data_IF_190091621289
#
_entry.id   IF_190091621289
#
_cell.length_a   1.000
_cell.length_b   1.000
_cell.length_c   1.000
_cell.angle_alpha   90.00
_cell.angle_beta   90.00
_cell.angle_gamma   90.00
#
_symmetry.space_group_name_H-M   'P 1'
#
loop_
_entity.id
_entity.type
_entity.pdbx_description
1 polymer ?
#
# COMPACT_ATOMS: atom_id res chain seq x y z
N UNK A 1 6.41 4.39 -10.82
CA UNK A 1 5.20 3.39 -10.50
C UNK A 1 4.19 3.88 -9.42
N UNK A 2 4.65 3.72 -8.19
CA UNK A 2 3.63 4.37 -7.83
C UNK A 2 2.90 5.87 -7.36
N UNK A 3 3.14 7.00 -7.88
CA UNK A 3 2.34 8.05 -8.06
C UNK A 3 1.36 8.42 -9.02
N UNK A 4 1.54 7.11 -10.22
CA UNK A 4 0.95 7.08 -11.60
C UNK A 4 -0.11 5.98 -10.99
N UNK A 5 -0.08 5.07 -10.09
CA UNK A 5 -0.82 4.28 -9.06
C UNK A 5 -2.09 5.31 -8.59
N UNK A 6 -1.70 5.62 -7.77
CA UNK A 6 -2.22 6.48 -6.83
C UNK A 6 -3.23 7.58 -7.69
N UNK A 7 -2.39 8.38 -8.74
CA UNK A 7 -3.27 9.69 -9.70
C UNK A 7 -4.59 8.73 -10.55
N UNK A 8 -4.01 7.37 -10.68
CA UNK A 8 -5.13 7.09 -11.85
C UNK A 8 -6.23 6.58 -10.84
N UNK A 9 -5.58 5.88 -9.48
CA UNK A 9 -6.75 5.30 -9.00
C UNK A 9 -7.81 6.39 -8.49
N UNK A 10 -7.44 7.52 -7.83
CA UNK A 10 -8.20 8.60 -7.45
C UNK A 10 -8.73 9.29 -8.70
N UNK A 11 -8.54 9.13 -9.77
CA UNK A 11 -8.82 9.77 -11.10
C UNK A 11 -10.12 9.12 -11.35
N UNK A 12 -10.23 7.68 -11.52
CA UNK A 12 -11.33 6.69 -11.66
C UNK A 12 -12.18 6.52 -10.92
N UNK A 13 -11.79 6.79 -9.25
CA UNK A 13 -12.84 6.65 -8.37
C UNK A 13 -13.87 7.62 -8.44
N UNK A 14 -13.35 9.40 -8.96
CA UNK A 14 -13.48 10.61 -9.27
C UNK A 14 -14.66 10.67 -9.98
N UNK A 15 -14.29 10.02 -11.27
CA UNK A 15 -15.36 9.85 -12.77
C UNK A 15 -16.29 8.69 -12.35
N UNK A 16 -15.85 7.50 -11.71
CA UNK A 16 -17.35 6.89 -11.34
C UNK A 16 -18.22 7.39 -10.62
N UNK A 17 -17.87 8.14 -9.19
CA UNK A 17 -19.17 8.73 -8.61
C UNK A 17 -19.07 9.91 -9.19
N UNK A 18 -18.99 10.54 -10.19
CA UNK A 18 -19.82 11.20 -11.00
C UNK A 18 -20.51 10.38 -12.02
N UNK A 19 -20.46 9.68 -12.79
CA UNK A 19 -20.94 8.65 -13.61
C UNK A 19 -22.28 8.44 -12.83
N UNK A 20 -22.41 7.14 -11.86
CA UNK A 20 -22.96 7.21 -10.51
C UNK A 20 -24.25 8.19 -10.02
N UNK A 21 -24.03 8.92 -9.74
CA UNK A 21 -23.91 10.05 -9.33
C UNK A 21 -25.35 11.09 -10.22
N UNK A 22 -24.96 10.68 -11.75
CA UNK A 22 -25.93 11.14 -12.83
C UNK A 22 -26.51 9.80 -13.21
N UNK A 23 -26.36 8.64 -13.12
CA UNK A 23 -27.55 7.68 -13.42
C UNK A 23 -28.15 7.11 -12.28
N UNK A 24 -27.87 7.13 -10.97
CA UNK A 24 -28.63 6.73 -9.82
C UNK A 24 -29.65 7.82 -9.19
N UNK A 25 -31.20 7.76 -9.87
CA UNK A 25 -32.27 8.82 -9.46
C UNK A 25 -32.69 7.99 -8.26
N UNK A 26 -32.60 9.06 -6.80
CA UNK A 26 -32.46 8.62 -5.41
C UNK A 26 -33.55 10.06 -5.26
N UNK A 27 -34.11 10.17 -4.74
CA UNK A 27 -35.14 11.30 -4.12
C UNK A 27 -34.46 11.66 -2.71
N UNK A 28 -33.86 10.65 -1.80
CA UNK A 28 -33.64 11.13 -0.76
C UNK A 28 -31.47 11.26 -0.90
N UNK A 29 -31.05 12.48 -1.06
CA UNK A 29 -29.44 12.42 -0.96
C UNK A 29 -28.77 11.59 -0.25
N UNK A 30 -29.02 10.89 0.82
CA UNK A 30 -28.74 10.40 2.13
C UNK A 30 -28.47 8.92 1.75
N UNK A 31 -29.68 8.43 1.32
CA UNK A 31 -30.17 7.05 0.61
C UNK A 31 -29.11 7.23 -0.61
N UNK A 32 -29.16 7.71 -1.75
CA UNK A 32 -28.45 8.42 -2.68
C UNK A 32 -27.02 7.42 -2.53
N UNK A 33 -26.68 8.65 -1.68
CA UNK A 33 -24.48 8.67 -1.19
C UNK A 33 -24.64 7.04 -1.19
N UNK A 34 -25.42 6.46 -0.26
CA UNK A 34 -24.84 5.05 0.66
C UNK A 34 -24.87 3.88 -0.61
N UNK A 35 -26.49 4.27 -2.08
CA UNK A 35 -25.96 3.42 -3.05
C UNK A 35 -24.83 3.65 -3.92
N UNK A 36 -24.52 5.17 -4.46
CA UNK A 36 -23.05 5.05 -4.59
C UNK A 36 -21.99 4.17 -4.24
N UNK A 37 -21.92 4.94 -2.74
CA UNK A 37 -20.79 3.96 -1.98
C UNK A 37 -20.46 2.71 -2.15
N UNK A 38 -21.64 1.69 -1.64
CA UNK A 38 -21.88 0.69 -2.09
C UNK A 38 -21.36 0.02 -3.49
N UNK A 39 -22.32 0.81 -4.77
CA UNK A 39 -22.34 0.28 -6.06
C UNK A 39 -20.83 0.11 -6.37
N UNK A 40 -19.98 1.16 -5.70
CA UNK A 40 -18.50 1.91 -6.20
C UNK A 40 -17.59 0.72 -5.55
N UNK A 41 -17.86 -0.64 -4.85
CA UNK A 41 -17.41 -1.58 -4.03
C UNK A 41 -16.78 -2.89 -5.41
N UNK A 42 -18.22 -2.52 -6.41
CA UNK A 42 -18.24 -3.62 -7.22
C UNK A 42 -16.77 -2.99 -8.47
N UNK A 43 -16.37 -2.06 -8.14
CA UNK A 43 -15.16 -1.45 -9.25
C UNK A 43 -14.17 -1.95 -8.43
N UNK A 44 -14.10 -1.77 -7.10
CA UNK A 44 -12.69 -2.49 -6.38
C UNK A 44 -12.60 -4.39 -6.31
N UNK A 45 -13.81 -4.54 -6.90
CA UNK A 45 -13.88 -6.36 -7.51
C UNK A 45 -12.64 -6.35 -8.77
N UNK A 46 -13.70 -5.46 -9.55
CA UNK A 46 -12.88 -5.57 -10.81
C UNK A 46 -11.30 -5.21 -10.66
N UNK A 47 -11.09 -4.62 -10.44
CA UNK A 47 -10.06 -4.18 -9.82
C UNK A 47 -8.83 -5.44 -9.23
N UNK A 48 -9.77 -5.97 -8.14
CA UNK A 48 -9.04 -6.85 -7.56
C UNK A 48 -8.82 -8.46 -8.61
N UNK A 49 -9.94 -8.45 -9.49
CA UNK A 49 -9.72 -9.56 -10.87
C UNK A 49 -8.88 -9.02 -11.50
N UNK A 50 -8.40 -8.25 -12.06
CA UNK A 50 -7.03 -7.88 -13.00
C UNK A 50 -5.90 -7.60 -12.76
N UNK A 51 -6.25 -6.99 -11.19
CA UNK A 51 -4.62 -7.04 -10.86
C UNK A 51 -4.13 -8.78 -10.03
N UNK A 52 -5.14 -9.05 -10.33
CA UNK A 52 -4.70 -11.31 -9.73
C UNK A 52 -3.96 -11.56 -10.83
N UNK A 53 -4.99 -11.24 -12.43
CA UNK A 53 -4.22 -11.62 -13.62
C UNK A 53 -2.71 -11.02 -13.76
N UNK A 54 -3.05 -9.93 -13.60
CA UNK A 54 -1.64 -8.69 -14.15
C UNK A 54 -0.23 -9.63 -13.40
N UNK A 55 -0.71 -9.67 -12.05
CA UNK A 55 0.33 -10.37 -11.03
C UNK A 55 0.69 -11.57 -11.51
N UNK A 56 0.28 -12.69 -11.87
CA UNK A 56 0.36 -14.00 -12.20
C UNK A 56 0.91 -14.01 -13.43
N UNK A 57 0.41 -13.04 -14.54
CA UNK A 57 1.33 -12.98 -15.81
C UNK A 57 2.19 -12.47 -16.11
N UNK A 58 2.60 -11.47 -14.65
CA UNK A 58 3.71 -10.78 -14.37
C UNK A 58 4.76 -11.41 -14.01
N UNK A 59 4.18 -12.43 -12.91
CA UNK A 59 5.57 -13.15 -11.91
C UNK A 59 5.59 -14.24 -13.17
N UNK A 60 4.73 -14.86 -14.30
CA UNK A 60 5.27 -16.07 -15.02
C UNK A 60 6.49 -15.23 -15.88
N UNK A 61 6.23 -14.39 -16.01
CA UNK A 61 7.17 -13.89 -17.34
C UNK A 61 8.51 -13.55 -16.30
N UNK A 62 8.09 -12.68 -15.65
CA UNK A 62 9.86 -12.45 -14.58
C UNK A 62 10.32 -13.80 -14.72
N UNK A 63 9.71 -14.74 -13.74
CA UNK A 63 10.21 -16.20 -13.50
C UNK A 63 11.09 -16.71 -14.66
N UNK A 64 10.14 -16.90 -16.04
CA UNK A 64 10.55 -17.32 -17.07
C UNK A 64 11.74 -16.96 -17.59
N UNK A 65 12.26 -15.24 -17.49
CA UNK A 65 13.07 -14.49 -17.54
C UNK A 65 14.56 -15.08 -16.95
N UNK A 66 14.54 -14.61 -15.71
CA UNK A 66 15.43 -14.83 -14.32
C UNK A 66 15.71 -16.71 -14.45
N UNK A 67 14.97 -17.46 -14.93
CA UNK A 67 15.17 -18.95 -15.08
C UNK A 67 15.82 -19.22 -16.46
N UNK A 68 15.62 -18.79 -17.37
CA UNK A 68 15.95 -18.76 -18.44
C UNK A 68 17.52 -17.84 -18.66
N UNK A 69 17.34 -16.71 -18.13
CA UNK A 69 19.05 -16.04 -18.13
C UNK A 69 20.36 -17.28 -17.03
N UNK A 70 19.13 -17.57 -15.64
CA UNK A 70 20.47 -18.59 -15.44
C UNK A 70 20.94 -19.57 -15.70
N UNK A 71 19.94 -20.41 -16.73
CA UNK A 71 20.08 -21.55 -17.27
C UNK A 71 20.94 -21.79 -18.28
N UNK A 72 21.10 -20.19 -19.12
CA UNK A 72 22.03 -20.02 -20.16
C UNK A 72 23.39 -19.79 -20.06
N UNK A 73 23.30 -18.72 -18.84
CA UNK A 73 24.49 -17.97 -18.32
C UNK A 73 24.96 -19.25 -17.45
N UNK A 74 24.80 -19.39 -16.49
CA UNK A 74 25.68 -20.13 -15.00
C UNK A 74 25.65 -21.57 -15.69
N UNK A 75 24.77 -22.18 -16.45
CA UNK A 75 24.75 -23.80 -16.54
C UNK A 75 25.37 -24.34 -17.82
N UNK A 76 24.81 -23.44 -18.75
CA UNK A 76 25.45 -23.66 -20.40
C UNK A 76 26.82 -23.06 -20.20
N UNK A 77 26.95 -21.66 -20.23
CA UNK A 77 27.89 -20.94 -20.44
C UNK A 77 29.32 -20.72 -19.71
N UNK A 78 28.75 -20.88 -18.08
CA UNK A 78 29.76 -21.45 -17.00
C UNK A 78 30.01 -19.79 -16.60
N UNK A 79 29.59 -18.81 -16.71
CA UNK A 79 29.56 -17.38 -16.74
C UNK A 79 28.65 -17.12 -15.32
N UNK A 80 29.23 -15.57 -14.43
CA UNK A 80 28.26 -15.14 -13.65
C UNK A 80 27.07 -14.77 -13.83
N UNK A 81 25.92 -14.33 -12.95
CA UNK A 81 24.63 -13.84 -13.02
C UNK A 81 24.89 -12.62 -13.28
N UNK A 82 23.89 -12.13 -14.44
CA UNK A 82 24.35 -10.29 -14.70
C UNK A 82 25.40 -10.71 -15.95
N UNK A 83 25.99 -11.47 -15.91
CA UNK A 83 27.48 -11.40 -17.13
C UNK A 83 26.98 -10.72 -18.54
N UNK A 84 27.56 -9.31 -18.75
CA UNK A 84 27.23 -8.63 -20.13
C UNK A 84 27.41 -9.65 -21.31
N UNK A 85 27.85 -10.85 -20.92
CA UNK A 85 28.38 -11.98 -22.24
C UNK A 85 26.90 -12.68 -22.46
N UNK A 86 26.29 -12.45 -21.52
CA UNK A 86 24.58 -13.55 -21.69
C UNK A 86 23.91 -12.78 -22.35
N UNK A 87 23.62 -12.89 -23.38
CA UNK A 87 22.01 -12.29 -24.10
C UNK A 87 20.67 -11.67 -23.47
N UNK A 88 20.58 -12.91 -21.87
CA UNK A 88 19.17 -13.50 -21.74
C UNK A 88 19.38 -12.50 -20.50
N UNK A 89 20.81 -11.38 -19.95
CA UNK A 89 20.59 -10.70 -19.02
C UNK A 89 19.56 -9.67 -19.66
N UNK A 90 19.25 -8.86 -20.65
CA UNK A 90 18.49 -7.72 -21.00
C UNK A 90 16.86 -8.65 -21.04
N UNK A 91 16.66 -9.84 -21.03
CA UNK A 91 15.32 -10.55 -20.68
C UNK A 91 15.14 -10.48 -19.29
N UNK A 92 15.97 -10.96 -18.89
CA UNK A 92 16.12 -11.06 -17.15
C UNK A 92 15.24 -9.68 -16.67
N UNK A 93 16.72 -8.80 -17.23
CA UNK A 93 16.16 -7.04 -16.42
C UNK A 93 14.71 -6.42 -16.94
N UNK A 94 14.30 -6.58 -17.95
CA UNK A 94 12.99 -6.49 -18.89
C UNK A 94 11.70 -7.28 -18.01
N UNK A 95 12.19 -8.17 -17.44
CA UNK A 95 11.16 -9.34 -16.55
C UNK A 95 11.08 -8.87 -15.60
N UNK A 96 11.90 -8.12 -14.67
CA UNK A 96 11.95 -7.80 -13.73
C UNK A 96 11.21 -6.21 -13.23
N UNK A 97 11.34 -5.54 -14.58
CA UNK A 97 10.53 -4.62 -14.66
C UNK A 97 9.04 -4.96 -15.07
N UNK A 98 8.51 -5.84 -15.95
CA UNK A 98 7.23 -6.69 -15.90
C UNK A 98 6.40 -7.05 -14.74
N UNK A 99 7.51 -7.38 -13.57
CA UNK A 99 6.75 -8.28 -11.78
C UNK A 99 6.75 -6.95 -11.56
N UNK A 100 7.68 -5.87 -11.33
CA UNK A 100 7.39 -4.40 -10.41
C UNK A 100 5.67 -3.88 -11.12
N UNK A 101 6.20 -3.72 -12.44
CA UNK A 101 5.58 -2.73 -12.94
C UNK A 101 3.71 -3.28 -13.17
N UNK A 102 3.65 -4.28 -14.03
CA UNK A 102 2.50 -5.27 -14.11
C UNK A 102 1.82 -5.85 -12.69
N UNK A 103 2.32 -6.31 -12.42
CA UNK A 103 2.49 -7.50 -11.32
C UNK A 103 1.71 -6.37 -9.56
N UNK A 104 3.24 -5.70 -9.06
CA UNK A 104 3.09 -5.10 -7.85
C UNK A 104 2.47 -3.75 -8.14
N UNK A 105 2.41 -3.41 -9.17
CA UNK A 105 1.83 -1.81 -9.48
C UNK A 105 0.05 -2.21 -9.75
N UNK A 106 -0.27 -3.02 -10.27
CA UNK A 106 -1.59 -3.41 -10.28
C UNK A 106 -2.08 -3.96 -8.88
N UNK A 107 -1.19 -5.16 -7.87
CA UNK A 107 -1.87 -4.90 -6.74
C UNK A 107 -2.08 -3.87 -5.89
N UNK A 108 -1.18 -2.91 -5.64
CA UNK A 108 -1.30 -1.67 -5.03
C UNK A 108 -2.44 -0.67 -5.75
N UNK A 109 -2.67 -0.65 -6.87
CA UNK A 109 -3.76 -0.30 -7.39
C UNK A 109 -5.05 -0.72 -6.66
N UNK A 110 -5.17 -1.78 -6.92
CA UNK A 110 -6.34 -3.08 -6.31
C UNK A 110 -6.54 -2.36 -4.53
N UNK A 111 -5.31 -2.39 -4.36
CA UNK A 111 -5.16 -1.65 -2.48
C UNK A 111 -5.96 -0.84 -1.76
N UNK A 112 -5.50 0.30 -2.97
CA UNK A 112 -5.70 1.71 -2.59
C UNK A 112 -7.21 2.04 -3.40
N UNK A 113 -7.28 1.64 -4.68
CA UNK A 113 -8.72 1.87 -4.54
C UNK A 113 -9.75 1.19 -3.81
N UNK A 114 -9.21 0.22 -3.14
CA UNK A 114 -10.16 -1.01 -2.47
C UNK A 114 -10.32 -0.49 -0.97
N UNK A 115 -9.14 0.74 -0.70
CA UNK A 115 -8.81 0.90 0.74
C UNK A 115 -10.13 2.04 0.91
N UNK A 116 -9.81 3.14 -0.16
CA UNK A 116 -10.36 4.52 -0.45
C UNK A 116 -11.81 4.05 -0.69
N UNK A 117 -12.47 3.22 -1.44
CA UNK A 117 -13.69 3.00 -1.69
C UNK A 117 -14.59 2.35 -0.31
N UNK A 118 -14.09 1.55 0.45
CA UNK A 118 -14.47 0.96 1.63
C UNK A 118 -14.68 1.88 2.85
N UNK A 119 -13.60 2.82 2.84
CA UNK A 119 -13.77 3.85 3.49
C UNK A 119 -14.94 4.36 3.39
N UNK A 120 -15.25 4.93 2.54
CA UNK A 120 -16.79 5.98 1.73
C UNK A 120 -17.66 5.52 2.19
N UNK A 121 -17.86 4.11 1.76
CA UNK A 121 -18.85 3.06 2.46
C UNK A 121 -19.37 3.03 3.65
N UNK A 122 -18.46 2.40 4.58
CA UNK A 122 -17.96 2.51 5.57
C UNK A 122 -18.29 4.42 6.22
N UNK A 123 -18.16 5.32 6.03
CA UNK A 123 -18.25 6.82 6.42
C UNK A 123 -19.95 7.01 5.80
N UNK A 124 -20.57 6.59 4.29
CA UNK A 124 -21.98 6.57 3.99
C UNK A 124 -22.97 6.24 5.22
N UNK A 125 -22.51 4.93 5.29
CA UNK A 125 -23.28 3.98 7.06
C UNK A 125 -22.93 4.76 8.22
N UNK A 126 -21.73 5.23 8.77
CA UNK A 126 -21.55 5.81 10.10
C UNK A 126 -22.57 6.97 9.94
N UNK A 127 -22.51 7.97 9.28
CA UNK A 127 -22.98 9.34 9.16
C UNK A 127 -24.52 9.22 8.69
N UNK A 128 -25.41 8.07 8.16
CA UNK A 128 -26.34 7.96 7.70
C UNK A 128 -27.48 9.10 8.50
N UNK A 129 -27.42 9.28 10.20
CA UNK A 129 -28.33 9.94 10.84
C UNK A 129 -27.92 11.40 10.66
N UNK A 130 -27.02 11.83 10.13
CA UNK A 130 -26.71 12.80 9.88
C UNK A 130 -26.48 13.99 8.09
N UNK A 131 -27.13 13.76 7.85
CA UNK A 131 -27.22 14.03 6.17
C UNK A 131 -25.73 14.98 6.18
N UNK A 132 -25.61 15.98 6.71
CA UNK A 132 -24.97 17.10 6.48
C UNK A 132 -23.12 16.37 6.24
N UNK A 133 -22.84 15.69 7.45
CA UNK A 133 -21.77 15.75 8.11
C UNK A 133 -21.33 14.10 7.14
N UNK A 134 -22.42 13.59 6.52
CA UNK A 134 -22.13 12.35 5.56
C UNK A 134 -21.02 12.48 4.45
N UNK A 135 -21.66 12.93 3.45
CA UNK A 135 -20.75 14.00 2.23
C UNK A 135 -19.40 13.86 2.94
N UNK A 136 -19.18 14.87 4.02
CA UNK A 136 -18.15 15.59 4.34
C UNK A 136 -17.43 13.83 4.54
N UNK A 137 -17.83 12.48 5.37
CA UNK A 137 -16.83 11.58 5.74
C UNK A 137 -16.93 10.46 4.70
N UNK A 138 -17.82 10.75 3.47
CA UNK A 138 -17.32 10.02 1.93
C UNK A 138 -16.14 10.49 1.53
N UNK A 139 -16.12 11.85 1.60
CA UNK A 139 -14.75 13.01 1.24
C UNK A 139 -13.92 13.16 1.57
N UNK A 140 -13.54 12.94 3.09
CA UNK A 140 -12.30 12.27 3.68
C UNK A 140 -11.56 11.49 3.30
N UNK A 141 -11.34 9.96 2.96
CA UNK A 141 -10.48 9.15 2.60
C UNK A 141 -9.89 9.96 1.04
N UNK A 142 -10.74 10.46 0.51
CA UNK A 142 -10.27 10.62 -0.83
C UNK A 142 -9.42 12.18 -0.52
N UNK A 143 -9.61 13.09 -0.22
CA UNK A 143 -9.38 14.23 0.02
C UNK A 143 -7.74 13.72 0.97
N UNK A 144 -7.80 13.07 1.90
CA UNK A 144 -6.45 12.26 2.76
C UNK A 144 -5.70 11.71 1.82
N UNK A 145 -6.48 10.80 0.79
CA UNK A 145 -5.45 10.32 -0.17
C UNK A 145 -4.97 11.16 -0.91
N UNK A 146 -5.28 12.23 -1.61
CA UNK A 146 -5.09 13.56 -2.86
C UNK A 146 -3.69 14.14 -2.10
N UNK A 147 -3.98 14.54 -1.19
CA UNK A 147 -2.98 14.99 -0.26
C UNK A 147 -1.59 14.39 0.33
N UNK A 148 -1.77 13.28 0.35
CA UNK A 148 -0.89 11.74 0.56
C UNK A 148 -0.37 12.13 -0.49
N UNK A 149 -0.65 12.20 -2.16
CA UNK A 149 -0.02 12.12 -3.19
C UNK A 149 0.75 13.25 -3.55
N UNK A 150 0.02 14.96 -3.02
CA UNK A 150 0.90 16.13 -3.04
C UNK A 150 2.32 16.17 -2.23
N UNK A 151 2.28 15.55 -1.09
CA UNK A 151 3.20 15.48 0.00
C UNK A 151 4.13 14.04 -0.16
N UNK A 152 3.53 13.28 -1.11
CA UNK A 152 4.43 12.18 -1.20
C UNK A 152 5.69 12.83 -2.67
N UNK A 153 4.92 14.03 -3.08
CA UNK A 153 5.96 14.72 -4.41
C UNK A 153 6.87 15.46 -3.14
N UNK A 154 6.53 16.03 -2.26
CA UNK A 154 7.74 16.97 -2.04
C UNK A 154 8.70 15.65 -1.07
N UNK A 155 8.01 14.75 -0.71
CA UNK A 155 9.18 13.53 -0.20
C UNK A 155 9.90 12.98 -1.20
N UNK A 156 9.57 12.99 -1.95
CA UNK A 156 10.47 12.17 -3.36
C UNK A 156 11.47 13.33 -3.73
N UNK A 157 11.58 14.39 -3.34
CA UNK A 157 12.53 15.89 -3.36
C UNK A 157 13.47 15.52 -2.30
N UNK A 158 13.30 15.05 -1.34
CA UNK A 158 14.05 15.01 -0.30
C UNK A 158 15.11 13.72 -0.33
N UNK A 159 14.39 12.53 -1.34
CA UNK A 159 15.16 11.26 -1.45
C UNK A 159 16.53 11.74 -2.30
N UNK A 160 17.66 11.90 -1.70
CA UNK A 160 19.07 12.30 -2.07
C UNK A 160 20.24 11.10 -2.47
N UNK A 161 20.82 10.61 -2.98
CA UNK A 161 21.48 9.59 -3.37
C UNK A 161 23.31 10.09 -3.99
N UNK A 162 24.23 9.45 -3.52
CA UNK A 162 25.09 9.66 -4.46
C UNK A 162 25.43 8.86 -5.08
N UNK A 163 26.55 8.41 -6.08
CA UNK A 163 26.38 7.41 -6.90
C UNK A 163 27.41 6.73 -6.08
N UNK A 164 27.34 5.01 -6.30
CA UNK A 164 27.86 4.51 -5.75
C UNK A 164 27.50 4.19 -3.90
N UNK A 165 26.81 4.67 -3.76
CA UNK A 165 26.05 4.72 -2.58
C UNK A 165 25.49 3.01 -2.08
N UNK A 166 25.72 2.89 -0.49
CA UNK A 166 25.67 1.47 -0.20
C UNK A 166 24.54 0.85 -0.12
N UNK A 167 23.64 -0.09 -0.48
CA UNK A 167 22.41 -0.36 0.56
C UNK A 167 21.84 0.42 1.39
N UNK A 168 22.13 0.36 2.40
CA UNK A 168 22.28 0.99 3.84
C UNK A 168 21.56 2.67 3.66
N UNK A 169 22.50 3.47 2.72
CA UNK A 169 22.60 4.39 2.66
C UNK A 169 20.91 4.57 1.73
N UNK A 170 20.92 3.71 0.62
CA UNK A 170 19.61 3.99 0.07
C UNK A 170 18.50 4.02 0.35
N UNK A 171 17.95 3.24 1.46
CA UNK A 171 17.38 2.68 2.12
C UNK A 171 16.91 4.05 3.40
N UNK A 172 18.26 4.52 4.05
CA UNK A 172 18.06 5.42 4.67
C UNK A 172 17.49 6.77 4.23
N UNK A 173 17.94 7.07 3.02
CA UNK A 173 17.68 8.08 2.25
C UNK A 173 16.18 8.13 1.77
N UNK A 174 15.80 6.85 1.44
CA UNK A 174 14.16 6.98 1.41
C UNK A 174 13.95 6.86 2.39
N UNK A 175 14.14 6.48 3.40
CA UNK A 175 13.33 6.82 4.75
C UNK A 175 13.14 8.35 5.35
N UNK A 176 14.02 8.86 5.13
CA UNK A 176 14.17 10.31 5.21
C UNK A 176 12.68 11.11 4.34
N UNK A 177 12.44 10.67 3.26
CA UNK A 177 11.37 11.07 2.13
C UNK A 177 10.15 10.61 3.18
N UNK A 178 9.98 9.27 3.50
CA UNK A 178 8.45 8.20 3.72
C UNK A 178 8.89 9.36 5.22
N UNK A 179 9.54 9.26 6.35
CA UNK A 179 9.31 10.06 7.44
C UNK A 179 8.39 11.70 7.28
N UNK A 180 9.67 12.15 6.61
CA UNK A 180 8.83 13.77 6.31
C UNK A 180 7.63 13.75 5.57
N UNK A 181 7.39 12.81 4.44
CA UNK A 181 5.85 13.12 4.34
C UNK A 181 4.71 12.54 4.96
N UNK A 182 5.09 11.89 5.95
CA UNK A 182 3.99 10.86 6.69
C UNK A 182 4.02 11.98 8.14
N UNK A 183 4.81 12.93 8.30
CA UNK A 183 4.59 14.07 9.31
C UNK A 183 3.50 15.30 8.75
N UNK A 184 4.04 15.43 7.50
CA UNK A 184 3.19 16.39 6.47
C UNK A 184 1.65 15.94 6.32
N UNK A 185 1.73 14.66 6.17
CA UNK A 185 0.29 13.89 6.21
C UNK A 185 -0.51 14.12 7.42
N UNK A 186 0.01 14.02 8.80
CA UNK A 186 -0.53 14.17 9.80
C UNK A 186 -1.13 15.67 9.81
N UNK A 187 -0.07 16.22 9.24
CA UNK A 187 -0.85 17.89 10.07
C UNK A 187 -1.88 18.12 9.00
N UNK A 188 -1.75 17.30 7.27
CA UNK A 188 -2.52 17.78 6.58
C UNK A 188 -4.00 17.31 7.02
N UNK A 189 -3.82 16.19 7.57
CA UNK A 189 -4.93 15.26 8.08
C UNK A 189 -5.59 16.03 9.04
N UNK A 190 -5.15 16.91 9.91
CA UNK A 190 -5.92 17.58 10.93
C UNK A 190 -6.98 19.03 10.34
N UNK A 191 -5.86 19.37 9.40
CA UNK A 191 -6.63 20.58 8.42
C UNK A 191 -7.65 19.79 8.29
N UNK A 192 -7.43 18.94 7.08
CA UNK A 192 -8.93 18.63 6.65
C UNK A 192 -9.84 18.35 7.19
N UNK A 193 -9.91 17.14 8.32
CA UNK A 193 -10.78 16.88 9.31
C UNK A 193 -11.47 18.17 10.14
N UNK A 194 -10.92 19.28 9.92
CA UNK A 194 -11.34 20.60 10.86
C UNK A 194 -12.03 21.02 9.77
N UNK A 195 -11.52 21.20 8.74
CA UNK A 195 -12.32 21.71 7.48
C UNK A 195 -13.97 21.19 7.57
N UNK A 196 -13.73 19.96 7.51
CA UNK A 196 -14.63 19.20 7.03
C UNK A 196 -15.46 18.41 8.12
N UNK A 197 -15.64 19.01 9.34
CA UNK A 197 -16.51 19.48 10.71
C UNK A 197 -16.46 17.92 11.07
N UNK A 198 -15.24 17.37 11.16
CA UNK A 198 -15.28 16.16 11.61
C UNK A 198 -14.29 15.92 12.99
N UNK A 199 -15.02 14.76 13.78
CA UNK A 199 -14.23 14.64 14.83
C UNK A 199 -12.80 14.52 15.08
N UNK A 200 -12.05 15.21 15.56
CA UNK A 200 -10.04 14.84 15.97
C UNK A 200 -10.02 13.68 15.87
N UNK A 201 -11.30 13.05 17.07
CA UNK A 201 -10.37 11.27 16.99
C UNK A 201 -10.55 10.54 15.77
N UNK A 202 -10.22 11.16 14.70
CA UNK A 202 -10.34 10.26 13.51
C UNK A 202 -9.12 10.54 13.26
N UNK A 203 -8.39 11.97 13.41
CA UNK A 203 -6.83 12.16 13.03
C UNK A 203 -5.82 11.17 14.19
N UNK A 204 -6.24 10.37 14.89
CA UNK A 204 -5.85 9.87 15.92
C UNK A 204 -5.98 8.09 15.31
N UNK A 205 -6.85 7.90 13.98
CA UNK A 205 -7.15 6.81 13.12
C UNK A 205 -5.89 6.98 11.97
N UNK A 206 -5.33 8.18 11.46
CA UNK A 206 -5.25 8.25 10.54
C UNK A 206 -3.27 7.99 11.01
N UNK A 207 -3.11 8.64 12.52
CA UNK A 207 -1.62 8.63 13.30
C UNK A 207 -1.56 7.02 13.38
N UNK A 208 -2.52 6.25 13.61
CA UNK A 208 -2.14 4.65 14.22
C UNK A 208 -2.03 3.85 12.51
N UNK A 209 -2.93 4.69 11.21
CA UNK A 209 -2.66 3.60 10.52
C UNK A 209 -1.12 4.08 9.43
N UNK A 210 -0.58 5.35 9.53
CA UNK A 210 0.96 5.67 9.67
C UNK A 210 1.85 5.03 10.45
N UNK A 211 1.44 4.92 11.45
CA UNK A 211 2.53 4.20 12.27
C UNK A 211 2.67 2.55 12.29
N UNK A 212 1.58 1.91 11.84
CA UNK A 212 1.30 0.94 11.80
C UNK A 212 2.15 0.75 10.03
N UNK A 213 1.91 1.44 9.39
CA UNK A 213 2.65 1.11 7.78
C UNK A 213 4.51 1.27 7.99
N UNK A 214 4.73 2.07 8.95
CA UNK A 214 5.93 2.54 9.44
C UNK A 214 6.39 1.02 9.90
N UNK A 215 6.35 0.34 10.75
CA UNK A 215 6.47 -0.60 11.97
C UNK A 215 6.31 -1.94 10.37
N UNK A 216 5.62 -2.34 9.66
CA UNK A 216 5.68 -2.82 8.88
C UNK A 216 6.79 -2.47 7.97
N UNK A 217 6.46 -1.77 7.45
CA UNK A 217 7.93 -1.70 6.59
C UNK A 217 9.13 -1.81 6.86
N UNK A 218 9.45 -1.50 8.21
CA UNK A 218 10.77 -1.76 9.13
C UNK A 218 11.40 -3.06 9.35
N UNK A 219 9.89 -3.88 9.93
CA UNK A 219 10.09 -5.52 10.12
C UNK A 219 10.83 -5.89 8.53
N UNK A 220 9.66 -5.44 7.33
CA UNK A 220 9.72 -6.10 6.42
C UNK A 220 11.35 -5.60 5.45
N UNK A 221 11.79 -4.58 5.67
CA UNK A 221 13.39 -4.22 5.28
C UNK A 221 14.26 -5.39 6.47
N UNK A 222 14.24 -5.67 7.50
CA UNK A 222 14.53 -6.39 8.40
C UNK A 222 14.76 -7.90 8.06
N UNK A 223 14.28 -8.39 7.91
CA UNK A 223 13.87 -9.37 7.30
C UNK A 223 14.30 -10.32 6.06
N UNK A 224 14.26 -9.24 4.76
CA UNK A 224 14.65 -9.09 3.28
C UNK A 224 15.50 -8.23 3.20
N UNK A 225 16.47 -7.52 3.67
CA UNK A 225 17.20 -6.99 2.87
C UNK A 225 19.08 -7.59 3.48
N UNK A 226 19.86 -7.70 2.35
CA UNK A 226 21.16 -8.33 2.73
C UNK A 226 21.85 -7.36 3.84
N UNK A 227 21.66 -6.75 4.31
CA UNK A 227 22.24 -5.87 5.01
C UNK A 227 22.12 -6.62 6.78
N UNK A 228 20.87 -7.25 6.81
CA UNK A 228 20.54 -7.92 7.91
C UNK A 228 20.53 -9.09 8.80
N UNK A 229 21.14 -9.70 9.02
CA UNK A 229 21.27 -10.83 9.87
C UNK A 229 20.21 -11.81 9.08
N UNK A 230 18.77 -12.08 9.18
CA UNK A 230 18.08 -13.04 8.97
C UNK A 230 18.58 -13.41 7.15
N UNK A 231 18.26 -12.35 6.40
CA UNK A 231 19.36 -12.86 4.64
C UNK A 231 20.30 -13.61 5.18
N UNK A 232 21.39 -12.90 5.69
CA UNK A 232 22.89 -13.01 5.64
C UNK A 232 22.84 -14.91 6.41
N UNK A 233 21.98 -15.11 7.44
CA UNK A 233 22.10 -16.42 7.84
C UNK A 233 21.33 -17.71 7.05
N UNK A 234 20.22 -16.87 6.08
CA UNK A 234 19.99 -17.97 4.92
C UNK A 234 20.93 -18.01 3.90
N UNK A 235 21.73 -17.30 3.44
CA UNK A 235 22.97 -16.67 2.73
C UNK A 235 23.82 -18.21 3.05
N UNK A 236 24.59 -18.01 4.72
CA UNK A 236 24.99 -18.83 4.96
C UNK A 236 24.67 -20.08 5.30
N UNK A 237 23.83 -20.49 5.70
CA UNK A 237 23.12 -21.93 5.62
C UNK A 237 23.81 -22.55 3.59
N UNK A 238 23.82 -21.47 2.80
CA UNK A 238 23.86 -22.58 1.16
C UNK A 238 25.61 -23.03 1.90
N UNK A 239 26.52 -23.53 2.76
CA UNK A 239 27.55 -23.85 2.99
C UNK A 239 27.25 -25.59 2.99
N UNK A 240 26.09 -25.79 3.73
CA UNK A 240 25.51 -26.77 4.05
C UNK A 240 24.49 -27.49 3.07
N UNK A 241 24.32 -27.22 1.92
CA UNK A 241 23.66 -27.41 1.12
C UNK A 241 22.18 -27.08 0.46
N UNK A 242 21.37 -27.28 -0.44
CA UNK A 242 19.84 -26.64 -0.84
C UNK A 242 18.89 -26.65 -0.09
N UNK A 243 19.28 -27.87 0.19
CA UNK A 243 17.76 -28.41 1.38
C UNK A 243 18.52 -27.31 2.76
N UNK A 244 18.82 -26.68 3.46
CA UNK A 244 19.42 -26.50 4.29
C UNK A 244 18.96 -25.26 3.60
N UNK A 245 19.20 -24.19 3.08
CA UNK A 245 18.96 -23.01 2.43
C UNK A 245 17.03 -22.63 2.70
N UNK A 246 16.65 -23.93 1.44
CA UNK A 246 14.95 -23.83 1.94
C UNK A 246 14.39 -24.29 3.31
N UNK A 247 14.84 -24.92 4.21
CA UNK A 247 14.56 -24.97 5.56
C UNK A 247 14.29 -23.79 5.92
N UNK A 248 15.75 -22.77 5.90
CA UNK A 248 15.95 -21.96 6.74
C UNK A 248 15.18 -20.62 6.29
N UNK A 249 15.35 -20.83 5.05
CA UNK A 249 14.33 -19.54 4.05
C UNK A 249 12.95 -19.95 4.30
N UNK A 250 12.20 -20.81 4.51
CA UNK A 250 10.80 -21.02 4.76
C UNK A 250 10.77 -20.82 6.54
N UNK A 251 11.59 -21.29 6.99
CA UNK A 251 11.45 -21.00 8.74
C UNK A 251 11.86 -19.29 8.83
N UNK A 252 12.85 -18.97 8.22
CA UNK A 252 12.72 -17.35 8.45
C UNK A 252 11.44 -16.61 7.92
N UNK A 253 11.18 -16.76 6.49
CA UNK A 253 10.01 -16.33 6.24
C UNK A 253 8.60 -16.42 7.16
N UNK A 254 8.38 -17.78 7.54
CA UNK A 254 7.36 -17.59 8.99
C UNK A 254 7.38 -16.91 10.00
N UNK A 255 8.78 -16.74 10.51
CA UNK A 255 9.06 -15.96 11.84
C UNK A 255 8.60 -14.18 11.25
N UNK A 256 9.78 -14.00 10.55
CA UNK A 256 9.15 -12.42 9.65
C UNK A 256 7.53 -11.95 9.73
N UNK A 257 6.52 -13.15 9.39
CA UNK A 257 4.78 -12.53 9.33
C UNK A 257 4.26 -11.72 10.80
N UNK A 258 5.48 -12.36 12.08
CA UNK A 258 4.80 -12.49 13.71
C UNK A 258 4.76 -10.46 13.93
N UNK A 259 5.51 -9.96 13.53
CA UNK A 259 5.86 -8.81 13.94
C UNK A 259 4.91 -8.13 12.65
N UNK A 260 4.79 -7.78 11.34
CA UNK A 260 3.40 -7.28 10.78
C UNK A 260 2.03 -7.73 11.63
N UNK A 261 1.64 -9.15 11.30
CA UNK A 261 0.29 -9.06 12.01
C UNK A 261 -0.11 -8.73 13.78
N UNK A 262 1.08 -8.88 14.44
CA UNK A 262 0.83 -8.27 15.92
C UNK A 262 0.38 -6.85 15.68
N UNK A 263 1.12 -6.09 14.35
CA UNK A 263 1.24 -4.76 14.48
C UNK A 263 -0.20 -4.09 13.80
N UNK A 264 -0.87 -4.97 12.93
CA UNK A 264 -2.08 -5.14 12.22
C UNK A 264 -2.94 -4.92 13.25
N UNK A 265 -3.05 -5.89 13.65
CA UNK A 265 -4.11 -6.20 15.10
C UNK A 265 -3.86 -5.00 16.04
N UNK A 266 -3.07 -4.63 16.65
CA UNK A 266 -2.93 -3.78 17.70
C UNK A 266 -3.92 -2.32 16.78
N UNK A 267 -3.17 -2.07 15.16
CA UNK A 267 -3.60 -1.03 14.76
C UNK A 267 -4.63 -0.62 14.02
N UNK A 268 -5.91 -2.09 14.29
CA UNK A 268 -7.00 -1.96 13.83
C UNK A 268 -7.62 -1.79 15.15
N UNK A 269 -7.14 -2.12 16.45
CA UNK A 269 -7.72 -2.10 17.73
C UNK A 269 -7.65 -0.50 18.19
N UNK A 270 -6.41 0.08 18.30
CA UNK A 270 -6.25 1.43 18.23
C UNK A 270 -7.00 2.41 17.73
N UNK A 271 -7.30 2.03 15.98
CA UNK A 271 -8.07 3.36 14.86
C UNK A 271 -9.14 3.12 15.26
N UNK A 272 -10.14 1.40 15.52
CA UNK A 272 -11.45 1.67 16.12
C UNK A 272 -11.27 2.43 16.89
N UNK A 273 -10.79 2.33 18.61
CA UNK A 273 -11.42 3.06 19.60
C UNK A 273 -10.87 4.25 19.53
N UNK A 274 -9.62 4.86 18.69
CA UNK A 274 -9.44 6.41 18.32
C UNK A 274 -11.27 6.75 17.72
N UNK A 275 -11.41 6.45 16.43
CA UNK A 275 -12.67 6.77 15.51
C UNK A 275 -14.04 6.41 16.12
N UNK A 276 -14.06 5.87 17.31
CA UNK A 276 -15.37 5.58 18.65
C UNK A 276 -14.91 6.48 19.56
N UNK A 277 -14.36 7.13 19.95
CA UNK A 277 -14.40 8.63 20.94
C UNK A 277 -14.07 7.26 22.40
N UNK A 278 -13.15 6.14 22.17
CA UNK A 278 -13.37 5.16 23.35
C UNK A 278 -14.79 4.38 23.75
N UNK A 279 -15.55 4.89 22.96
CA UNK A 279 -17.29 4.17 23.46
C UNK A 279 -16.84 2.86 21.98
N UNK A 280 -16.72 1.36 23.16
CA UNK A 280 -16.88 0.34 21.79
C UNK A 280 -18.21 -0.17 21.27
N UNK A 281 -19.57 0.64 21.82
CA UNK A 281 -20.32 0.88 21.75
C UNK A 281 -20.82 1.20 19.92
N UNK A 282 -19.96 2.67 19.89
CA UNK A 282 -20.11 2.79 18.48
C UNK A 282 -19.35 2.36 17.20
N UNK A 283 -20.19 0.85 16.82
CA UNK A 283 -19.78 0.16 16.04
C UNK A 283 -19.22 0.79 14.49
N UNK A 284 -20.02 1.17 13.73
CA UNK A 284 -20.03 2.22 12.89
C UNK A 284 -19.02 3.30 12.85
N UNK A 285 -18.37 4.22 13.38
CA UNK A 285 -17.87 4.94 13.66
C UNK A 285 -16.38 4.38 13.79
N UNK A 286 -16.48 3.07 15.00
CA UNK A 286 -15.17 2.82 15.19
C UNK A 286 -15.08 1.66 13.84
N UNK A 287 -15.33 1.33 12.72
CA UNK A 287 -15.28 0.30 11.37
C UNK A 287 -14.60 1.39 10.35
N UNK A 288 -15.28 3.31 10.45
CA UNK A 288 -15.09 4.24 10.12
C UNK A 288 -14.05 4.26 10.14
N UNK A 289 -13.10 4.53 11.46
CA UNK A 289 -12.12 4.58 12.00
C UNK A 289 -10.67 3.40 11.01
N UNK A 290 -11.00 2.43 11.13
CA UNK A 290 -10.35 1.90 10.53
C UNK A 290 -10.16 1.25 9.29
N UNK A 291 -11.24 2.08 8.39
CA UNK A 291 -10.77 2.50 7.49
C UNK A 291 -9.85 3.71 6.81
N UNK A 292 -10.09 4.43 7.75
CA UNK A 292 -9.28 5.77 7.63
C UNK A 292 -7.72 5.45 8.20
N UNK A 293 -7.49 4.53 8.97
CA UNK A 293 -6.27 4.37 8.77
C UNK A 293 -5.58 3.43 8.41
N UNK A 294 -6.32 2.46 7.69
CA UNK A 294 -5.95 2.01 6.21
C UNK A 294 -5.62 2.96 5.66
N UNK A 295 -6.34 4.03 5.04
CA UNK A 295 -6.08 4.57 4.05
C UNK A 295 -4.99 5.95 4.27
N UNK A 296 -4.92 6.31 5.70
CA UNK A 296 -3.60 6.67 5.96
C UNK A 296 -2.59 5.81 5.83
N UNK A 297 -2.46 4.40 5.51
CA UNK A 297 -1.35 3.63 5.77
C UNK A 297 -0.79 3.80 4.31
N UNK A 298 -1.67 3.91 3.37
CA UNK A 298 -1.64 4.44 1.75
C UNK A 298 -0.82 5.43 1.39
N UNK A 299 -1.45 6.42 2.01
CA UNK A 299 -0.90 7.70 1.58
C UNK A 299 0.29 8.61 1.30
N UNK A 300 1.62 7.50 2.11
CA UNK A 300 2.87 7.04 1.17
C UNK A 300 2.90 6.46 0.23
N UNK A 301 2.25 5.74 -0.25
CA UNK A 301 2.40 5.11 -1.78
C UNK A 301 3.10 5.78 -2.71
N UNK A 302 3.11 6.75 -3.19
CA UNK A 302 3.36 7.51 -3.75
C UNK A 302 5.22 8.17 -4.27
N UNK A 303 5.96 7.39 -2.82
CA UNK A 303 7.02 7.40 -2.46
C UNK A 303 7.63 6.01 -2.58
#
# INVERSE_FOLDING_TARGET
>A
MGLVVVGLALLDISLWWLVLDYFIEEADATHKAVMITTTMLTFGMGASTQALFARVGGGIFTKAADVGADLVGKVEAGIPEDDPRNPATIADNVGDNVGDVAGMGADLYESYCGSVLATAALGAAAFIASPELQFNAILAPMLIAALGVILSLLGIFLVKTKEGATQLQLLRSLDRGINTSSVLIVVASFIVIHLLGLSYWICGSVITGLLTGIVIGKATEYYTSHAYRPTQDIAGSAETGPATVIIKGIGTGMISTAIPVITIVVGIILAYLFAAEMDMGNMSMGLYGVGIAAVGMLSTLGI
#
